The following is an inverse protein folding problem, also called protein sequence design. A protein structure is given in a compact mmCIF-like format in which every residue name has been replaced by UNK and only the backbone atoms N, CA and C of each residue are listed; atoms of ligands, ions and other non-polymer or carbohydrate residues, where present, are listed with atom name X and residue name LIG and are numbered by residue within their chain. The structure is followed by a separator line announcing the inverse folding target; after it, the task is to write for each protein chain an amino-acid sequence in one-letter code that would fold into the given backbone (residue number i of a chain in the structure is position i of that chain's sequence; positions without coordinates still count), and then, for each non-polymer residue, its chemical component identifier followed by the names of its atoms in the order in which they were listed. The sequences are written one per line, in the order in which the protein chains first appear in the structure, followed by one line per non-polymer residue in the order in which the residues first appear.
data_IF_430521070012
#
_entry.id   IF_430521070012
#
_cell.length_a   1.000
_cell.length_b   1.000
_cell.length_c   1.000
_cell.angle_alpha   90.00
_cell.angle_beta   90.00
_cell.angle_gamma   90.00
#
_symmetry.space_group_name_H-M   'P 1'
#
loop_
_entity.id
_entity.type
_entity.pdbx_description
1 polymer ?
#
# COMPACT_ATOMS: atom_id res chain seq x y z
N UNK A 1 -2.55 -19.73 -5.78
CA UNK A 1 -0.99 -19.11 -6.49
C UNK A 1 -1.79 -17.70 -6.78
N UNK A 2 -2.74 -17.05 -7.29
CA UNK A 2 -3.23 -15.58 -6.99
C UNK A 2 -3.16 -15.18 -5.46
N UNK A 3 -4.07 -15.85 -4.98
CA UNK A 3 -3.74 -15.32 -3.54
C UNK A 3 -3.14 -15.13 -2.40
N UNK A 4 -2.16 -16.51 -2.53
CA UNK A 4 -0.75 -16.06 -2.10
C UNK A 4 0.13 -15.24 -2.44
N UNK A 5 0.12 -14.80 -3.81
CA UNK A 5 0.87 -14.13 -4.73
C UNK A 5 0.98 -12.67 -4.15
N UNK A 6 -0.59 -12.22 -3.99
CA UNK A 6 -1.51 -11.18 -3.45
C UNK A 6 -1.10 -10.32 -2.37
N UNK A 7 -1.21 -11.56 -1.45
CA UNK A 7 -0.76 -11.29 0.32
C UNK A 7 0.65 -11.22 0.37
N UNK A 8 1.67 -11.87 -0.30
CA UNK A 8 3.26 -12.11 -0.03
C UNK A 8 3.23 -10.38 -1.16
N UNK A 9 2.61 -9.54 -2.05
CA UNK A 9 2.92 -9.14 -2.67
C UNK A 9 2.61 -7.34 -1.50
N UNK A 10 1.22 -7.95 -0.90
CA UNK A 10 1.30 -6.99 -0.04
C UNK A 10 1.91 -6.92 1.51
N UNK A 11 2.65 -7.91 1.35
CA UNK A 11 3.72 -7.74 2.53
C UNK A 11 5.17 -6.81 2.19
N UNK A 12 5.58 -6.84 1.09
CA UNK A 12 6.73 -7.05 0.25
C UNK A 12 7.06 -5.24 -0.34
N UNK A 13 5.47 -4.75 -1.00
CA UNK A 13 5.54 -3.83 -1.31
C UNK A 13 6.55 -2.25 -1.26
N UNK A 14 6.76 -2.14 0.05
CA UNK A 14 7.10 -1.10 0.47
C UNK A 14 8.60 -2.01 0.84
N UNK A 15 9.49 -2.67 1.14
CA UNK A 15 10.48 -2.95 1.33
C UNK A 15 11.77 -2.12 0.95
N UNK A 16 11.72 -1.35 0.02
CA UNK A 16 12.42 -0.25 -0.64
C UNK A 16 12.36 0.83 0.85
N UNK A 17 11.50 1.28 2.03
CA UNK A 17 11.62 1.74 2.84
C UNK A 17 12.71 1.78 3.63
N UNK A 18 13.38 0.38 4.02
CA UNK A 18 14.24 -0.08 4.36
C UNK A 18 15.65 1.31 4.73
N UNK A 19 15.75 1.25 3.36
CA UNK A 19 17.34 2.51 3.37
C UNK A 19 16.53 4.01 3.97
N UNK A 20 15.20 4.22 3.95
CA UNK A 20 14.96 5.48 4.66
C UNK A 20 14.11 5.47 5.77
N UNK A 21 14.78 4.98 6.63
CA UNK A 21 14.05 4.82 7.94
C UNK A 21 14.27 5.96 9.03
N UNK A 22 15.59 6.29 8.28
CA UNK A 22 16.20 7.89 9.32
C UNK A 22 15.23 8.94 8.67
N UNK A 23 14.44 8.86 7.40
CA UNK A 23 13.29 9.72 6.93
C UNK A 23 12.02 9.84 7.68
N UNK A 24 11.68 8.22 7.57
CA UNK A 24 10.09 7.87 7.86
C UNK A 24 10.38 8.05 9.24
N UNK A 25 11.03 8.08 9.95
CA UNK A 25 11.42 8.04 11.85
C UNK A 25 11.40 9.76 12.50
N UNK A 26 11.10 10.82 11.13
CA UNK A 26 11.12 12.21 11.90
C UNK A 26 9.86 12.55 11.95
N UNK A 27 9.10 12.79 13.24
CA UNK A 27 8.08 13.14 13.18
C UNK A 27 7.33 14.42 13.15
N UNK A 28 8.21 15.19 12.25
CA UNK A 28 8.04 16.69 13.14
C UNK A 28 7.98 17.83 11.95
N UNK A 29 8.30 17.69 10.80
CA UNK A 29 8.17 18.88 9.39
C UNK A 29 7.56 18.16 8.56
N UNK A 30 6.67 19.27 7.59
CA UNK A 30 6.38 19.21 6.29
C UNK A 30 7.56 18.28 5.12
N UNK A 31 7.83 17.23 4.66
CA UNK A 31 8.54 16.92 4.24
C UNK A 31 8.68 18.38 2.95
N UNK A 32 10.02 18.68 2.94
CA UNK A 32 10.56 19.47 1.61
C UNK A 32 10.12 18.53 0.71
N UNK A 33 10.49 19.56 -0.15
CA UNK A 33 10.04 18.92 -1.88
C UNK A 33 11.21 17.75 -2.09
N UNK A 34 12.52 18.27 -1.78
CA UNK A 34 13.67 17.39 -1.56
C UNK A 34 13.23 16.14 -0.23
N UNK A 35 12.86 15.98 0.50
CA UNK A 35 13.17 15.14 1.50
C UNK A 35 11.61 13.98 0.46
N UNK A 36 10.11 14.91 0.31
CA UNK A 36 9.31 13.94 -0.24
C UNK A 36 9.92 13.63 -1.74
N UNK A 37 10.42 13.44 -2.56
CA UNK A 37 11.46 13.13 -3.61
C UNK A 37 12.21 11.93 -3.53
N UNK A 38 13.04 12.06 -1.98
CA UNK A 38 13.69 10.85 -1.89
C UNK A 38 12.51 9.58 -1.15
N UNK A 39 11.84 10.31 -0.53
CA UNK A 39 10.76 8.71 -0.21
C UNK A 39 10.03 8.25 -1.10
N UNK A 40 9.99 8.90 -2.38
CA UNK A 40 9.60 8.59 -3.68
C UNK A 40 10.31 7.29 -3.96
N UNK A 41 11.88 7.17 -3.35
CA UNK A 41 12.30 6.30 -4.15
C UNK A 41 12.45 4.94 -3.57
N UNK A 42 11.90 5.16 -2.69
CA UNK A 42 11.27 3.61 -1.87
C UNK A 42 10.62 2.83 -3.26
N UNK A 43 10.09 2.75 -3.88
CA UNK A 43 9.13 1.95 -4.91
C UNK A 43 11.11 1.19 -5.82
N UNK A 44 11.40 2.38 -6.45
CA UNK A 44 13.12 1.99 -7.08
C UNK A 44 13.55 0.77 -6.09
N UNK A 45 14.10 1.44 -5.33
CA UNK A 45 14.80 0.98 -4.19
C UNK A 45 14.07 -0.71 -3.88
N UNK A 46 13.03 -0.55 -3.49
CA UNK A 46 12.20 -1.99 -3.54
C UNK A 46 12.57 -3.23 -4.85
N UNK A 47 11.80 -2.08 -5.63
CA UNK A 47 12.16 -2.96 -7.19
C UNK A 47 13.71 -3.34 -7.66
N UNK A 48 14.79 -3.07 -6.98
CA UNK A 48 16.37 -3.16 -7.41
C UNK A 48 16.71 -4.03 -6.20
N UNK A 49 15.74 -4.41 -4.94
CA UNK A 49 15.97 -5.35 -4.08
C UNK A 49 15.42 -6.65 -4.26
N UNK A 50 13.88 -6.49 -4.83
CA UNK A 50 13.65 -7.93 -5.08
C UNK A 50 14.19 -8.44 -6.51
N UNK A 51 14.71 -7.80 -7.38
CA UNK A 51 14.99 -8.43 -8.79
C UNK A 51 16.76 -8.77 -8.30
N UNK A 52 17.00 -8.56 -7.30
CA UNK A 52 18.61 -9.37 -6.92
C UNK A 52 18.32 -10.51 -6.04
N UNK A 53 17.45 -11.25 -5.77
CA UNK A 53 16.51 -12.25 -5.41
C UNK A 53 15.68 -13.07 -6.47
N UNK A 54 16.43 -14.30 -7.05
CA UNK A 54 15.59 -14.53 -8.13
C UNK A 54 14.08 -15.13 -7.48
N UNK A 55 13.91 -15.71 -6.01
CA UNK A 55 12.80 -16.25 -5.77
C UNK A 55 11.63 -15.06 -5.76
N UNK A 56 11.79 -14.12 -5.41
CA UNK A 56 11.24 -12.52 -5.10
C UNK A 56 11.30 -11.71 -6.73
N UNK A 57 12.02 -11.92 -7.74
CA UNK A 57 12.09 -11.28 -8.52
C UNK A 57 10.70 -10.77 -9.21
N UNK A 58 9.54 -11.98 -9.43
CA UNK A 58 8.23 -11.66 -9.52
C UNK A 58 7.57 -10.50 -8.64
N UNK A 59 7.89 -9.89 -7.50
CA UNK A 59 7.38 -8.99 -6.81
C UNK A 59 7.54 -7.46 -7.19
N UNK A 60 8.41 -7.31 -8.31
CA UNK A 60 9.14 -6.21 -8.60
C UNK A 60 8.56 -5.40 -8.64
N UNK A 61 7.55 -5.56 -9.83
CA UNK A 61 6.63 -4.89 -10.61
C UNK A 61 5.80 -4.04 -9.57
N UNK A 62 5.01 -4.87 -8.46
CA UNK A 62 4.37 -4.43 -7.75
C UNK A 62 5.11 -3.40 -6.76
N UNK A 63 6.22 -3.76 -6.08
CA UNK A 63 7.09 -3.01 -5.23
C UNK A 63 7.39 -1.47 -6.26
N UNK A 64 7.07 -1.41 -7.67
CA UNK A 64 7.59 -0.35 -8.34
C UNK A 64 6.65 0.42 -8.36
N UNK A 65 5.44 -0.47 -9.09
CA UNK A 65 4.17 0.46 -8.99
C UNK A 65 3.00 1.08 -8.43
N UNK A 66 2.74 0.46 -7.01
CA UNK A 66 2.20 0.48 -6.27
C UNK A 66 1.75 1.85 -5.77
N UNK A 67 2.75 2.69 -6.32
CA UNK A 67 1.77 4.35 -6.02
C UNK A 67 1.58 4.87 -7.42
N UNK A 68 1.97 4.00 -8.29
CA UNK A 68 1.07 4.76 -10.10
C UNK A 68 -0.30 5.17 -10.43
N UNK A 69 -0.90 6.06 -11.21
CA UNK A 69 -1.92 6.46 -10.83
C UNK A 69 -2.71 5.64 -12.11
N UNK A 70 -3.57 5.28 -11.80
CA UNK A 70 -4.39 4.24 -12.83
C UNK A 70 -4.52 4.58 -14.31
N UNK A 71 -4.62 5.81 -14.58
CA UNK A 71 -4.29 6.63 -15.77
C UNK A 71 -3.29 6.99 -16.43
N UNK A 72 -1.68 6.61 -15.48
CA UNK A 72 -0.77 6.73 -15.67
C UNK A 72 0.15 8.15 -16.32
N UNK A 73 -1.39 9.05 -15.63
CA UNK A 73 -0.81 10.68 -15.40
C UNK A 73 0.04 11.06 -14.29
N UNK A 74 -0.20 10.28 -13.16
CA UNK A 74 0.54 10.64 -11.70
C UNK A 74 0.61 9.82 -11.13
N UNK A 75 1.50 10.13 -10.18
CA UNK A 75 2.08 8.59 -9.11
C UNK A 75 3.87 9.07 -9.39
N UNK A 76 4.02 7.53 -9.03
CA UNK A 76 5.58 7.34 -9.35
C UNK A 76 5.68 5.88 -9.60
N UNK A 77 6.77 5.10 -10.19
CA UNK A 77 7.90 6.46 -10.83
C UNK A 77 7.16 7.03 -11.84
N UNK A 78 8.00 7.94 -12.54
CA UNK A 78 7.34 9.03 -13.69
C UNK A 78 7.03 7.79 -15.04
N UNK A 79 8.30 7.48 -15.26
CA UNK A 79 8.52 6.66 -16.57
C UNK A 79 7.77 5.06 -15.99
N UNK A 80 7.66 4.66 -17.45
CA UNK A 80 6.71 3.26 -17.23
C UNK A 80 5.30 3.59 -17.38
N UNK A 81 4.84 2.59 -17.63
CA UNK A 81 3.01 2.29 -17.75
C UNK A 81 2.23 0.98 -17.50
N UNK A 82 1.43 0.54 -16.68
CA UNK A 82 0.80 -0.28 -16.04
C UNK A 82 0.25 -1.15 -17.44
N UNK A 83 -0.15 -0.54 -18.41
CA UNK A 83 -0.83 -1.33 -19.81
C UNK A 83 -0.42 -2.97 -20.23
N UNK A 84 1.16 -3.18 -19.58
CA UNK A 84 1.32 -4.01 -20.19
C UNK A 84 1.92 -5.40 -19.28
N UNK A 85 1.71 -4.43 -17.73
CA UNK A 85 2.04 -5.73 -16.96
C UNK A 85 1.01 -6.73 -16.67
N UNK A 86 1.38 -8.10 -16.51
CA UNK A 86 0.69 -8.66 -16.04
C UNK A 86 0.15 -9.38 -14.64
N UNK A 87 0.56 -8.34 -13.68
CA UNK A 87 0.48 -7.98 -12.59
C UNK A 87 -0.72 -6.84 -12.09
N UNK A 88 -1.32 -6.14 -13.11
CA UNK A 88 -1.97 -4.72 -13.11
C UNK A 88 -2.73 -4.45 -11.98
N UNK A 89 -3.77 -5.88 -12.22
CA UNK A 89 -4.48 -6.09 -11.00
C UNK A 89 -4.32 -5.74 -9.94
N UNK A 90 -3.45 -6.84 -9.60
CA UNK A 90 -2.84 -6.41 -8.39
C UNK A 90 -2.23 -5.81 -8.10
N UNK A 91 -1.65 -4.84 -8.78
CA UNK A 91 -0.67 -3.59 -8.60
C UNK A 91 -2.04 -2.67 -8.01
N UNK A 92 -3.42 -2.78 -8.58
CA UNK A 92 -4.62 -1.46 -8.19
C UNK A 92 -4.93 -2.11 -7.11
N UNK A 93 -5.04 -3.79 -6.68
CA UNK A 93 -5.40 -4.36 -5.19
C UNK A 93 -4.61 -3.69 -4.10
N UNK A 94 -3.14 -3.74 -4.44
CA UNK A 94 -2.30 -2.86 -3.26
C UNK A 94 -2.72 -2.02 -2.84
N UNK A 95 -2.27 -0.81 -4.15
CA UNK A 95 -2.22 0.79 -4.00
C UNK A 95 -3.51 1.26 -3.22
N UNK A 96 -4.94 0.48 -3.74
CA UNK A 96 -6.44 0.97 -2.95
C UNK A 96 -5.83 0.29 -1.63
N UNK A 97 -5.31 -0.63 -1.32
CA UNK A 97 -5.01 -1.41 0.34
C UNK A 97 -4.56 -0.37 0.51
N UNK A 98 -2.95 -0.40 0.22
CA UNK A 98 -2.16 0.86 1.53
C UNK A 98 -2.66 1.88 1.68
N UNK A 99 -3.31 2.71 0.98
CA UNK A 99 -4.07 4.02 0.75
C UNK A 99 -5.22 4.07 1.78
N UNK A 100 -6.35 2.51 2.03
CA UNK A 100 -7.25 2.75 2.66
C UNK A 100 -6.44 2.32 4.09
N UNK A 101 -5.13 1.40 4.64
CA UNK A 101 -4.64 1.02 5.44
C UNK A 101 -4.30 2.59 6.26
N UNK A 102 -3.20 3.15 5.32
CA UNK A 102 -2.86 4.86 5.74
C UNK A 102 -3.80 5.76 5.95
N UNK A 103 -4.61 6.44 5.30
CA UNK A 103 -5.61 6.69 5.75
C UNK A 103 -6.59 6.72 6.95
N UNK A 104 -6.77 5.29 7.60
CA UNK A 104 -7.24 4.95 8.41
C UNK A 104 -6.57 4.97 9.79
N UNK A 105 -4.93 4.74 9.74
CA UNK A 105 -3.97 4.89 10.71
C UNK A 105 -4.34 6.24 11.39
N UNK A 106 -4.36 5.52 12.77
CA UNK A 106 -4.57 6.55 13.72
C UNK A 106 -3.08 6.76 14.79
N UNK A 107 -2.11 5.50 14.79
CA UNK A 107 -1.03 5.18 15.50
C UNK A 107 0.05 5.96 14.49
N UNK A 108 0.60 5.33 13.82
CA UNK A 108 1.29 5.82 12.79
C UNK A 108 1.79 6.92 12.27
N UNK A 109 0.40 7.80 12.23
CA UNK A 109 0.44 8.87 11.22
C UNK A 109 -0.50 10.16 12.42
N UNK A 110 -0.21 9.90 13.59
CA UNK A 110 -0.53 10.67 15.14
C UNK A 110 -0.83 12.02 14.25
N UNK A 111 0.01 12.84 13.62
CA UNK A 111 0.14 14.23 13.19
C UNK A 111 -0.78 14.40 12.48
N UNK A 112 -1.68 13.22 11.65
CA UNK A 112 -3.04 13.85 11.16
C UNK A 112 -4.60 13.11 11.54
N UNK A 113 -5.47 13.53 11.83
CA UNK A 113 -6.79 12.95 12.06
C UNK A 113 -7.04 11.85 11.01
N UNK A 114 -7.17 10.81 11.53
CA UNK A 114 -7.59 9.10 10.94
C UNK A 114 -8.79 10.10 10.39
N UNK A 115 -8.91 9.34 8.93
CA UNK A 115 -10.40 8.95 8.06
C UNK A 115 -11.00 7.79 8.46
N UNK A 116 -11.94 8.34 8.81
CA UNK A 116 -13.27 6.46 8.55
C UNK A 116 -12.99 6.24 6.93
N UNK A 117 -13.92 4.69 7.14
CA UNK A 117 -13.98 3.80 5.62
C UNK A 117 -14.91 4.57 4.99
N UNK A 118 -15.86 5.02 5.14
CA UNK A 118 -16.88 5.40 4.65
C UNK A 118 -16.29 6.62 3.55
N UNK A 119 -15.58 7.70 4.40
CA UNK A 119 -14.60 9.25 4.16
C UNK A 119 -13.50 8.41 2.84
N UNK A 120 -13.34 7.52 3.12
CA UNK A 120 -12.02 6.89 2.42
C UNK A 120 -12.70 6.41 0.87
N UNK A 121 -13.75 5.92 0.75
CA UNK A 121 -14.60 5.27 0.11
C UNK A 121 -15.20 6.35 -0.92
N UNK A 122 -15.61 7.59 -0.21
CA UNK A 122 -16.00 8.77 -1.10
C UNK A 122 -14.67 9.45 -1.95
N UNK A 123 -13.37 9.23 -1.15
CA UNK A 123 -12.46 9.91 -2.11
C UNK A 123 -11.91 8.53 -2.91
N UNK A 124 -11.90 7.48 -2.70
CA UNK A 124 -11.68 6.76 -3.74
C UNK A 124 -12.75 7.19 -5.00
N UNK A 125 -13.93 7.39 -4.88
CA UNK A 125 -15.37 7.22 -5.71
C UNK A 125 -14.65 8.50 -6.58
N UNK A 126 -14.12 9.36 -5.92
CA UNK A 126 -13.89 10.71 -6.36
C UNK A 126 -12.66 10.92 -7.22
N UNK A 127 -11.66 9.63 -6.88
CA UNK A 127 -10.60 9.81 -7.93
C UNK A 127 -10.69 8.51 -8.76
N UNK A 128 -11.60 7.70 -9.10
CA UNK A 128 -11.94 6.81 -9.87
C UNK A 128 -11.42 7.01 -11.03
N UNK A 129 -11.04 6.30 -12.07
CA UNK A 129 -10.52 6.39 -13.11
C UNK A 129 -8.91 7.97 -13.66
N UNK A 130 -8.83 8.13 -12.42
CA UNK A 130 -7.59 8.91 -12.24
C UNK A 130 -6.54 8.37 -11.62
N UNK A 131 -6.95 8.19 -10.38
CA UNK A 131 -5.66 7.46 -9.52
C UNK A 131 -6.16 6.18 -9.07
N UNK A 132 -7.27 5.72 -8.92
CA UNK A 132 -7.88 4.30 -8.72
C UNK A 132 -8.70 3.43 -9.89
N UNK A 133 -8.34 2.51 -9.96
CA UNK A 133 -8.59 1.35 -10.74
C UNK A 133 -10.58 1.33 -10.19
N UNK A 134 -11.13 1.31 -11.31
CA UNK A 134 -12.84 1.33 -10.76
C UNK A 134 -13.35 0.29 -10.77
N UNK A 135 -12.37 -0.64 -10.89
CA UNK A 135 -13.15 -2.52 -10.77
C UNK A 135 -12.33 -2.71 -9.82
N UNK A 136 -11.77 -2.48 -8.90
CA UNK A 136 -11.63 -2.80 -7.76
C UNK A 136 -12.30 -1.51 -6.73
N UNK A 137 -12.57 -0.45 -7.35
CA UNK A 137 -13.74 0.10 -6.46
C UNK A 137 -15.22 -0.74 -6.54
N UNK A 138 -15.30 -1.22 -7.51
CA UNK A 138 -16.63 -1.47 -7.63
C UNK A 138 -16.82 -2.95 -7.25
N UNK A 139 -16.01 -3.42 -6.73
CA UNK A 139 -16.09 -4.83 -6.73
C UNK A 139 -16.07 -4.47 -4.45
N UNK A 140 -15.29 -3.95 -4.16
CA UNK A 140 -16.03 -2.99 -2.61
C UNK A 140 -17.31 -2.78 -2.72
N UNK A 141 -17.96 -1.83 -3.67
CA UNK A 141 -19.12 -1.22 -3.58
C UNK A 141 -20.60 -2.46 -3.55
N UNK A 142 -20.02 -3.66 -4.34
CA UNK A 142 -20.81 -4.34 -4.82
C UNK A 142 -20.97 -5.44 -3.65
N UNK A 143 -20.24 -5.53 -2.90
CA UNK A 143 -20.04 -6.69 -1.74
C UNK A 143 -20.16 -5.73 -0.54
N UNK A 144 -21.43 -6.36 0.38
CA UNK A 144 -21.27 -5.78 1.41
C UNK A 144 -21.03 -6.15 2.66
N UNK A 145 -20.42 -8.03 2.70
CA UNK A 145 -19.46 -8.28 3.34
C UNK A 145 -18.23 -7.57 3.64
N UNK A 146 -17.94 -7.79 2.56
CA UNK A 146 -16.67 -7.00 2.39
C UNK A 146 -16.39 -5.81 2.79
N UNK A 147 -17.39 -4.55 2.86
CA UNK A 147 -17.67 -3.57 3.01
C UNK A 147 -17.37 -3.44 4.62
N UNK A 148 -18.38 -4.62 5.25
CA UNK A 148 -18.32 -4.80 6.80
C UNK A 148 -16.85 -5.11 7.41
N UNK A 149 -16.54 -6.22 6.56
CA UNK A 149 -14.91 -6.66 7.03
C UNK A 149 -13.49 -5.55 7.11
N UNK A 150 -14.43 -4.41 5.69
CA UNK A 150 -12.74 -3.68 5.60
C UNK A 150 -12.94 -2.52 7.11
N UNK A 151 -14.34 -2.21 6.91
CA UNK A 151 -14.80 -1.40 7.97
C UNK A 151 -14.45 -1.95 9.69
N UNK A 152 -14.62 -3.03 9.99
CA UNK A 152 -13.56 -3.43 10.89
C UNK A 152 -12.30 -3.39 10.66
N UNK A 153 -11.83 -3.95 9.61
CA UNK A 153 -9.88 -4.00 9.57
C UNK A 153 -9.65 -2.53 10.15
N UNK A 154 -10.59 -1.24 9.55
CA UNK A 154 -10.20 -0.16 9.59
C UNK A 154 -10.39 0.90 10.76
N UNK A 155 -11.06 0.19 11.53
CA UNK A 155 -11.53 0.78 12.94
C UNK A 155 -10.70 0.69 13.84
N UNK A 156 -10.97 1.30 14.83
CA UNK A 156 -9.84 1.23 16.28
C UNK A 156 -9.66 -0.04 16.67
N UNK A 157 -10.13 -1.03 16.31
CA UNK A 157 -10.80 -2.50 16.70
C UNK A 157 -9.20 -2.89 16.05
N UNK A 158 -8.52 -2.27 14.81
CA UNK A 158 -7.52 -2.83 14.25
C UNK A 158 -6.08 -2.95 15.12
N UNK A 159 -5.84 -2.50 16.45
CA UNK A 159 -5.01 -2.39 16.96
C UNK A 159 -5.10 -3.69 18.38
N UNK A 160 -6.14 -3.95 18.43
CA UNK A 160 -6.53 -5.11 19.63
C UNK A 160 -5.75 -6.22 18.79
N UNK A 161 -6.14 -6.32 17.50
CA UNK A 161 -6.37 -7.75 16.92
C UNK A 161 -4.23 -8.01 16.57
N UNK A 162 -3.88 -6.21 15.73
CA UNK A 162 -2.73 -6.58 15.48
C UNK A 162 -1.04 -6.72 16.77
N UNK A 163 -1.82 -6.25 17.90
CA UNK A 163 -1.27 -6.30 19.18
C UNK A 163 -1.68 -8.32 19.47
N UNK A 164 -2.42 -8.79 19.41
CA UNK A 164 -2.76 -10.39 19.32
C UNK A 164 -1.70 -10.86 18.30
N UNK A 165 -1.96 -10.69 16.60
CA UNK A 165 -0.58 -11.67 16.64
C UNK A 165 0.55 -10.94 15.85
N UNK A 166 0.91 -9.63 16.60
CA UNK A 166 2.67 -9.97 17.09
C UNK A 166 3.14 -10.39 17.88
N UNK A 167 2.29 -10.95 18.86
CA UNK A 167 2.81 -11.47 20.36
C UNK A 167 2.85 -13.25 19.97
N UNK A 168 2.29 -13.49 18.70
CA UNK A 168 2.13 -14.85 18.04
C UNK A 168 3.04 -15.54 17.43
N UNK A 169 3.57 -14.12 16.69
CA UNK A 169 4.17 -14.31 14.73
C UNK A 169 5.81 -14.36 15.51
N UNK A 170 5.78 -13.66 16.66
CA UNK A 170 7.88 -13.34 16.86
C UNK A 170 8.31 -14.60 17.27
N UNK A 171 7.39 -15.53 17.39
CA UNK A 171 7.90 -17.32 17.82
C UNK A 171 7.98 -18.12 16.72
N UNK A 172 7.52 -17.75 15.37
CA UNK A 172 7.97 -18.68 14.04
C UNK A 172 8.74 -18.13 13.51
N UNK A 173 9.27 -17.08 13.62
CA UNK A 173 10.00 -15.80 12.34
C UNK A 173 11.55 -16.60 12.89
N UNK A 174 11.62 -17.25 14.11
CA UNK A 174 13.10 -17.47 14.07
C UNK A 174 13.13 -19.30 14.61
N UNK A 175 12.20 -19.88 14.35
CA UNK A 175 12.39 -21.22 14.25
C UNK A 175 12.55 -22.38 12.91
#
# INVERSE_FOLDING_TARGET
FILSYTENAGVIHDIGKFPLVAYYGQPFLPFSKSAYQSLTKHCELGASFLAKIPRLENYTEVALYHHRHFNDVNGYPKDGSLTNSKYRSIIYIISLADCLDAATDNISRFYKPCKSFDTVMDEFRAARETQFAPEVIEVIEKDKELQKKLKSLTSEKRYTDKHTKMTYNTNSFFK
#
